data_IF_314558064868
#
_entry.id   IF_314558064868
#
_cell.length_a   1.000
_cell.length_b   1.000
_cell.length_c   1.000
_cell.angle_alpha   90.00
_cell.angle_beta   90.00
_cell.angle_gamma   90.00
#
_symmetry.space_group_name_H-M   'P 1'
#
loop_
_entity.id
_entity.type
_entity.pdbx_description
1 polymer ?
#
# COMPACT_ATOMS: atom_id res chain seq x y z
N UNK A 1 0.10 -13.63 10.53
CA UNK A 1 -0.25 -14.44 9.69
C UNK A 1 -1.73 -14.20 9.40
N UNK A 2 -2.46 -14.37 10.65
CA UNK A 2 -3.86 -14.67 10.74
C UNK A 2 -4.89 -13.65 9.26
N UNK A 3 -4.15 -12.38 9.39
CA UNK A 3 -5.22 -11.69 8.75
C UNK A 3 -5.44 -12.17 7.39
N UNK A 4 -4.62 -12.60 6.68
CA UNK A 4 -4.42 -13.55 5.38
C UNK A 4 -5.41 -14.52 4.93
N UNK A 5 -5.60 -15.52 5.98
CA UNK A 5 -6.26 -16.31 6.02
C UNK A 5 -7.85 -16.23 5.99
N UNK A 6 -8.39 -15.25 6.63
CA UNK A 6 -9.70 -14.46 7.08
C UNK A 6 -10.11 -14.13 5.54
N UNK A 7 -9.39 -13.10 4.56
CA UNK A 7 -9.45 -12.62 3.24
C UNK A 7 -9.84 -13.33 2.12
N UNK A 8 -9.41 -14.60 2.16
CA UNK A 8 -9.43 -15.83 0.84
C UNK A 8 -8.30 -15.36 0.25
N UNK A 9 -7.18 -14.85 0.21
CA UNK A 9 -6.03 -14.43 -0.17
C UNK A 9 -5.20 -15.66 -0.12
N UNK A 10 -4.94 -16.49 -1.60
CA UNK A 10 -4.29 -17.95 -1.48
C UNK A 10 -2.81 -16.94 -0.76
N UNK A 11 -1.97 -18.43 0.00
CA UNK A 11 -0.79 -17.93 0.30
C UNK A 11 0.20 -17.58 -0.42
N UNK A 12 -0.04 -17.74 -1.77
CA UNK A 12 1.03 -16.85 -2.98
C UNK A 12 1.07 -15.81 -3.43
N UNK A 13 -0.44 -15.49 -2.94
CA UNK A 13 -1.04 -13.98 -3.11
C UNK A 13 -0.46 -12.61 -2.78
N UNK A 14 0.65 -12.58 -3.19
CA UNK A 14 2.17 -11.45 -3.08
C UNK A 14 1.19 -9.72 -3.05
N UNK A 15 0.99 -8.99 -1.69
CA UNK A 15 0.83 -8.22 -1.57
C UNK A 15 0.57 -7.66 -0.10
N UNK A 16 0.41 -6.95 0.57
CA UNK A 16 0.10 -6.46 2.09
C UNK A 16 -1.48 -6.00 1.98
N UNK A 17 -1.91 -6.70 2.81
CA UNK A 17 -3.38 -6.40 2.96
C UNK A 17 -3.35 -5.27 3.86
N UNK A 18 -4.11 -4.08 3.43
CA UNK A 18 -4.23 -2.84 4.61
C UNK A 18 -5.40 -2.93 5.63
N UNK A 19 -4.81 -3.59 6.60
CA UNK A 19 -5.81 -4.17 7.95
C UNK A 19 -5.78 -2.86 8.63
N UNK A 20 -5.59 -1.32 8.70
CA UNK A 20 -6.15 -0.35 9.26
C UNK A 20 -5.66 0.82 8.75
N UNK A 21 -6.05 1.66 8.53
CA UNK A 21 -5.63 3.07 8.01
C UNK A 21 -5.76 3.96 9.08
N UNK A 22 -4.65 4.81 9.03
CA UNK A 22 -5.16 6.44 10.29
C UNK A 22 -6.09 7.14 9.74
N UNK A 23 -7.46 6.91 10.20
CA UNK A 23 -8.04 8.47 10.43
C UNK A 23 -7.18 9.81 10.01
N UNK A 24 -7.67 10.73 9.20
CA UNK A 24 -6.71 11.97 8.55
C UNK A 24 -5.60 11.76 8.32
N UNK A 25 -4.82 10.79 8.28
CA UNK A 25 -3.69 10.20 7.42
C UNK A 25 -3.57 10.27 5.68
N UNK A 26 -2.32 10.38 5.83
CA UNK A 26 -2.30 10.48 4.02
C UNK A 26 -2.49 9.49 2.90
N UNK A 27 -3.37 7.77 3.66
CA UNK A 27 -3.50 7.06 3.60
C UNK A 27 -4.71 6.68 3.03
N UNK A 28 -5.86 7.87 4.33
CA UNK A 28 -7.04 7.78 4.12
C UNK A 28 -7.23 8.54 2.73
N UNK A 29 -7.08 9.54 2.78
CA UNK A 29 -7.13 10.91 2.10
C UNK A 29 -6.52 10.28 0.32
N UNK A 30 -6.24 9.67 0.13
CA UNK A 30 -5.64 8.64 -0.98
C UNK A 30 -7.16 7.82 -1.23
N UNK A 31 -7.58 7.67 -0.45
CA UNK A 31 -9.13 7.03 -0.44
C UNK A 31 -8.57 5.42 -0.73
N UNK A 32 -7.60 5.16 0.42
CA UNK A 32 -7.39 3.65 0.43
C UNK A 32 -8.02 3.34 1.44
N UNK A 33 -8.41 1.80 1.81
CA UNK A 33 -9.72 1.16 2.72
C UNK A 33 -9.00 0.24 3.41
N UNK A 34 -9.12 -0.31 4.40
CA UNK A 34 -8.83 -1.51 4.94
C UNK A 34 -9.88 -2.46 4.38
N UNK A 35 -9.27 -3.66 3.95
CA UNK A 35 -9.46 -4.66 3.47
C UNK A 35 -8.88 -4.84 1.55
N UNK A 36 -8.42 -3.67 1.31
CA UNK A 36 -7.41 -3.40 0.13
C UNK A 36 -6.35 -4.39 0.20
N UNK A 37 -5.52 -4.74 -1.07
CA UNK A 37 -4.05 -5.88 -0.94
C UNK A 37 -3.32 -4.61 -1.52
N UNK A 38 -2.50 -3.94 -1.17
CA UNK A 38 -1.23 -3.30 -1.91
C UNK A 38 -0.24 -4.32 -2.12
N UNK A 39 0.10 -4.24 -4.29
CA UNK A 39 0.27 -4.85 -4.71
C UNK A 39 1.66 -4.09 -4.88
N UNK A 40 2.02 -3.34 -5.15
CA UNK A 40 2.69 -2.21 -5.52
C UNK A 40 3.08 -1.05 -5.42
N UNK A 41 4.27 0.05 -5.35
CA UNK A 41 3.88 0.96 -4.66
C UNK A 41 5.28 1.71 -5.74
N UNK A 42 5.46 2.77 -6.82
CA UNK A 42 6.18 3.41 -7.69
C UNK A 42 6.77 2.27 -8.73
N UNK A 43 5.86 1.49 -9.23
CA UNK A 43 6.31 0.22 -10.00
C UNK A 43 7.52 -0.41 -9.34
N UNK A 44 7.13 -0.43 -8.02
CA UNK A 44 7.88 -1.80 -7.10
C UNK A 44 7.38 -2.65 -6.36
N UNK A 45 7.54 -4.08 -6.50
CA UNK A 45 6.47 -4.94 -6.03
C UNK A 45 6.82 -4.67 -4.32
N UNK A 46 5.54 -5.02 -3.40
CA UNK A 46 5.82 -4.87 -2.37
C UNK A 46 5.08 -5.64 -1.97
N UNK A 47 5.94 -6.72 -0.84
CA UNK A 47 5.73 -8.10 -0.48
C UNK A 47 5.67 -7.94 0.68
N UNK A 48 5.96 -6.94 1.48
CA UNK A 48 6.26 -6.92 2.61
C UNK A 48 6.47 -5.00 3.34
N UNK A 49 6.14 -4.68 4.88
CA UNK A 49 6.66 -3.40 5.19
C UNK A 49 7.63 -3.30 5.10
N UNK A 50 8.41 -3.57 4.78
CA UNK A 50 10.31 -3.47 4.76
C UNK A 50 10.31 -2.81 3.54
N UNK A 51 9.54 -3.75 2.09
CA UNK A 51 9.78 -3.41 0.78
C UNK A 51 9.03 -1.98 1.02
N UNK A 52 8.06 -2.01 1.39
CA UNK A 52 6.89 -0.25 1.27
C UNK A 52 7.74 0.73 2.17
N UNK A 53 8.58 0.49 2.90
CA UNK A 53 9.14 1.32 3.45
C UNK A 53 10.92 1.90 2.80
N UNK A 54 11.05 0.96 2.03
CA UNK A 54 12.24 1.36 1.50
C UNK A 54 11.77 1.87 0.06
N UNK A 55 10.68 2.04 -0.29
CA UNK A 55 10.06 2.84 -1.75
C UNK A 55 10.12 4.29 -1.41
N UNK A 56 8.97 4.31 -0.45
CA UNK A 56 8.80 5.99 0.28
C UNK A 56 9.68 6.59 0.87
N UNK A 57 10.78 5.99 1.49
CA UNK A 57 12.29 6.62 1.54
C UNK A 57 13.22 6.79 0.59
N UNK A 58 13.37 6.06 -0.55
CA UNK A 58 13.15 6.49 -1.70
C UNK A 58 13.00 7.38 -2.24
N UNK A 59 11.68 7.11 -2.06
CA UNK A 59 10.76 8.44 -2.79
C UNK A 59 10.96 9.52 -2.03
N UNK A 60 11.31 9.64 -0.40
CA UNK A 60 11.55 10.63 0.10
C UNK A 60 13.02 11.12 -0.43
N UNK A 61 13.63 10.90 -0.45
CA UNK A 61 14.91 10.96 -0.71
C UNK A 61 15.35 11.47 -2.24
N UNK A 62 14.63 11.37 -3.48
CA UNK A 62 14.43 11.45 -4.41
C UNK A 62 13.36 12.86 -4.15
N UNK A 63 13.32 13.42 -3.42
CA UNK A 63 12.46 15.03 -2.85
C UNK A 63 11.12 15.15 -3.68
N UNK A 64 10.43 13.42 -3.84
CA UNK A 64 8.97 13.38 -4.07
C UNK A 64 8.29 13.37 -2.70
N UNK A 65 7.41 13.93 -2.87
CA UNK A 65 5.86 14.18 -2.23
C UNK A 65 5.04 13.52 -2.67
N UNK A 66 4.67 12.51 -3.42
CA UNK A 66 3.60 11.29 -3.52
C UNK A 66 4.53 10.27 -4.21
N UNK A 67 3.68 9.17 -3.96
CA UNK A 67 3.57 7.77 -4.63
C UNK A 67 2.64 6.93 -5.25
N UNK A 68 2.92 6.83 -6.34
CA UNK A 68 1.66 5.76 -6.82
C UNK A 68 2.09 4.73 -6.06
N UNK A 69 0.28 3.90 -5.73
CA UNK A 69 0.31 2.51 -5.13
C UNK A 69 -0.38 1.61 -6.04
N UNK A 70 -0.32 0.77 -6.44
CA UNK A 70 -1.59 -0.34 -7.09
C UNK A 70 -1.79 -0.96 -5.74
N UNK A 71 -3.56 -0.75 -5.79
CA UNK A 71 -4.17 -2.09 -4.79
C UNK A 71 -5.14 -2.45 -5.51
N UNK A 72 -5.15 -3.57 -5.12
CA UNK A 72 -6.46 -4.58 -5.56
C UNK A 72 -7.49 -4.52 -4.51
N UNK A 73 -8.38 -4.61 -5.45
CA UNK A 73 -9.79 -4.56 -4.52
C UNK A 73 -10.76 -5.60 -4.98
N UNK A 74 -11.04 -7.01 -4.49
CA UNK A 74 -11.34 -8.41 -5.01
C UNK A 74 -10.91 -8.50 -6.43
N UNK A 75 -11.45 -8.34 -7.54
CA UNK A 75 -10.65 -8.98 -8.68
C UNK A 75 -10.04 -7.72 -9.52
N UNK A 76 -10.33 -6.07 -9.26
CA UNK A 76 -9.85 -5.05 -9.77
C UNK A 76 -8.60 -4.59 -9.06
N UNK A 77 -7.87 -4.26 -10.08
CA UNK A 77 -6.64 -3.66 -9.63
C UNK A 77 -6.67 -1.84 -9.87
N UNK A 78 -6.73 -0.83 -8.89
CA UNK A 78 -6.73 0.15 -9.05
C UNK A 78 -5.10 0.81 -8.85
N UNK A 79 -4.99 1.73 -9.40
CA UNK A 79 -3.49 2.70 -8.95
C UNK A 79 -3.82 4.17 -8.13
N UNK A 80 -3.29 4.31 -7.01
CA UNK A 80 -3.91 5.07 -6.19
C UNK A 80 -2.78 5.93 -6.06
N UNK A 81 -2.82 7.37 -5.86
CA UNK A 81 -1.33 8.08 -5.42
C UNK A 81 -1.41 8.86 -3.67
N UNK A 82 0.08 8.30 -3.27
CA UNK A 82 -0.17 8.73 -1.85
C UNK A 82 0.40 9.59 -1.23
N UNK A 83 0.23 10.59 -1.23
CA UNK A 83 1.08 11.94 -0.84
C UNK A 83 1.89 11.13 0.78
N UNK A 84 3.17 11.44 0.67
CA UNK A 84 4.22 10.87 1.75
C UNK A 84 4.87 11.86 2.27
N UNK A 85 4.17 13.52 2.01
CA UNK A 85 4.90 14.86 2.53
C UNK A 85 5.13 14.68 4.10
N UNK A 86 3.37 13.83 4.56
CA UNK A 86 3.19 13.67 6.25
C UNK A 86 2.87 12.54 6.59
N UNK A 87 3.76 11.26 5.59
CA UNK A 87 3.63 9.91 6.08
C UNK A 87 5.52 9.67 7.60
N UNK A 88 4.67 10.35 8.51
CA UNK A 88 5.79 10.31 10.09
C UNK A 88 5.24 9.40 10.52
#
# INVERSE_FOLDING_TARGET
AEARTRLGLDDDEAGLVISDVKRGGVVEESGLQPGMVLLEANNQPVKNVDALQKVIDAAKKAGRTKVLVAVRIGQITNYRTIDISEAE
#
